data_IF_377930023762
#
_entry.id   IF_377930023762
#
_cell.length_a   1.000
_cell.length_b   1.000
_cell.length_c   1.000
_cell.angle_alpha   90.00
_cell.angle_beta   90.00
_cell.angle_gamma   90.00
#
_symmetry.space_group_name_H-M   'P 1'
#
loop_
_entity.id
_entity.type
_entity.pdbx_description
1 polymer ?
#
# COMPACT_ATOMS: atom_id res chain seq x y z
N UNK A 1 11.39 22.76 13.66
CA UNK A 1 10.24 21.60 13.14
C UNK A 1 11.15 20.16 13.25
N UNK A 2 11.38 19.18 13.16
CA UNK A 2 12.02 18.14 12.90
C UNK A 2 10.78 17.14 12.94
N UNK A 3 12.21 16.86 11.23
CA UNK A 3 11.41 15.88 9.97
C UNK A 3 11.33 14.73 10.53
N UNK A 4 10.00 14.05 10.14
CA UNK A 4 9.35 12.25 11.01
C UNK A 4 9.84 11.57 10.28
N UNK A 5 10.64 10.60 11.14
CA UNK A 5 11.39 9.28 10.20
C UNK A 5 10.49 8.18 10.38
N UNK A 6 10.04 7.64 9.45
CA UNK A 6 9.53 6.79 9.15
C UNK A 6 9.89 5.17 9.27
N UNK A 7 9.72 4.37 9.82
CA UNK A 7 10.24 3.24 9.57
C UNK A 7 9.06 1.81 9.36
N UNK A 8 9.54 1.18 8.60
CA UNK A 8 8.85 0.15 8.23
C UNK A 8 9.26 -1.51 8.75
N UNK A 9 8.34 -2.05 9.53
CA UNK A 9 8.96 -3.35 9.94
C UNK A 9 8.15 -4.45 8.92
N UNK A 10 8.69 -5.05 8.74
CA UNK A 10 8.52 -6.52 7.72
C UNK A 10 8.57 -7.66 8.66
N UNK A 11 7.41 -7.91 9.12
CA UNK A 11 7.29 -9.38 9.90
C UNK A 11 6.97 -10.57 8.57
N UNK A 12 8.00 -11.31 8.56
CA UNK A 12 8.04 -12.23 7.46
C UNK A 12 8.61 -13.86 8.40
N UNK A 13 7.21 -14.23 7.71
CA UNK A 13 7.12 -15.41 8.28
C UNK A 13 6.92 -16.80 6.55
N UNK A 14 8.04 -17.59 7.59
CA UNK A 14 8.30 -18.78 6.49
C UNK A 14 7.91 -19.09 5.22
N UNK A 15 8.83 -19.79 4.67
CA UNK A 15 9.11 -21.19 4.50
C UNK A 15 9.63 -21.43 2.82
N UNK A 16 11.16 -22.71 2.86
CA UNK A 16 11.95 -22.26 1.73
C UNK A 16 13.46 -22.64 2.10
N UNK A 17 13.78 -23.65 2.78
CA UNK A 17 14.67 -24.50 3.30
C UNK A 17 15.85 -24.55 1.88
N UNK A 18 17.07 -24.53 2.18
CA UNK A 18 18.37 -24.85 1.09
C UNK A 18 19.52 -25.77 2.39
N UNK A 19 19.42 -27.08 1.97
CA UNK A 19 20.24 -28.19 2.44
C UNK A 19 21.29 -27.79 1.79
N UNK A 20 22.55 -27.64 2.51
CA UNK A 20 24.17 -27.98 2.64
C UNK A 20 24.53 -28.07 1.36
N UNK A 21 25.95 -27.22 1.12
CA UNK A 21 26.72 -28.53 0.46
C UNK A 21 28.47 -27.71 1.41
N UNK A 22 29.15 -29.15 2.03
CA UNK A 22 30.65 -28.88 2.43
C UNK A 22 31.40 -29.69 1.16
N UNK A 23 32.43 -28.49 0.55
CA UNK A 23 33.30 -29.10 -0.27
C UNK A 23 34.13 -28.23 -1.06
N UNK A 24 35.34 -28.15 -0.43
CA UNK A 24 36.92 -27.93 -1.32
C UNK A 24 37.40 -28.75 -2.16
N UNK A 25 37.66 -28.10 -3.23
CA UNK A 25 38.30 -28.53 -4.01
C UNK A 25 38.68 -28.61 -5.82
N UNK A 26 39.49 -27.83 -6.15
CA UNK A 26 39.81 -28.18 -7.65
C UNK A 26 38.89 -27.55 -8.83
N UNK A 27 39.13 -26.34 -10.02
CA UNK A 27 38.35 -26.22 -10.99
C UNK A 27 38.86 -27.36 -12.40
N UNK A 28 37.76 -26.84 -13.12
CA UNK A 28 37.28 -27.52 -14.29
C UNK A 28 37.31 -26.60 -14.97
N UNK A 29 37.95 -26.76 -16.60
CA UNK A 29 38.11 -26.06 -17.75
C UNK A 29 37.10 -25.36 -17.99
N UNK A 30 37.78 -24.08 -18.94
CA UNK A 30 36.59 -23.10 -19.53
C UNK A 30 35.23 -24.00 -21.24
N UNK A 31 33.85 -23.44 -20.54
CA UNK A 31 33.40 -23.81 -21.70
C UNK A 31 32.42 -22.45 -22.25
N UNK A 32 31.74 -22.44 -23.11
CA UNK A 32 31.52 -21.35 -23.42
C UNK A 32 30.00 -20.66 -22.87
N UNK A 33 30.12 -19.39 -22.95
CA UNK A 33 29.11 -18.58 -22.48
C UNK A 33 28.66 -18.33 -22.03
N UNK A 34 27.86 -17.25 -20.93
CA UNK A 34 26.96 -17.22 -20.17
C UNK A 34 27.21 -15.56 -19.76
N UNK A 35 25.99 -15.06 -20.51
CA UNK A 35 25.37 -13.31 -20.24
C UNK A 35 25.96 -13.12 -18.84
N UNK A 36 26.84 -11.86 -18.99
CA UNK A 36 26.71 -11.30 -17.43
C UNK A 36 25.35 -10.78 -17.28
N UNK A 37 24.69 -11.37 -16.31
CA UNK A 37 23.16 -11.13 -15.48
C UNK A 37 23.03 -9.66 -15.30
N UNK A 38 22.99 -8.46 -16.28
CA UNK A 38 22.86 -7.13 -15.77
C UNK A 38 22.15 -6.98 -14.64
N UNK A 39 22.39 -6.17 -13.60
CA UNK A 39 21.55 -5.88 -12.44
C UNK A 39 19.88 -5.12 -12.81
N UNK A 40 19.19 -5.51 -14.14
CA UNK A 40 18.39 -4.82 -14.29
C UNK A 40 16.81 -5.27 -14.28
N UNK A 41 17.25 -6.72 -13.52
CA UNK A 41 15.81 -7.50 -13.61
C UNK A 41 14.99 -7.84 -12.06
N UNK A 42 16.07 -6.87 -11.43
CA UNK A 42 15.55 -6.73 -9.61
C UNK A 42 14.48 -5.85 -9.51
N UNK A 43 14.31 -4.51 -10.14
CA UNK A 43 13.02 -3.95 -10.24
C UNK A 43 12.10 -3.80 -11.08
N UNK A 44 11.79 -4.76 -12.30
CA UNK A 44 10.93 -5.32 -12.74
C UNK A 44 9.87 -6.34 -12.32
N UNK A 45 10.22 -7.05 -10.98
CA UNK A 45 9.37 -7.85 -10.00
C UNK A 45 9.04 -7.35 -9.10
N UNK A 46 9.17 -6.28 -8.67
CA UNK A 46 7.92 -5.61 -7.80
C UNK A 46 7.09 -4.86 -8.16
N UNK A 47 6.91 -4.87 -9.36
CA UNK A 47 5.94 -3.85 -10.38
C UNK A 47 4.75 -4.81 -10.10
N UNK A 48 4.49 -5.61 -10.38
CA UNK A 48 3.13 -6.36 -10.85
C UNK A 48 2.76 -7.48 -9.85
N UNK A 49 3.53 -7.34 -8.76
CA UNK A 49 3.51 -7.84 -7.74
C UNK A 49 2.42 -7.37 -6.37
N UNK A 50 1.03 -7.87 -6.56
CA UNK A 50 0.34 -7.36 -5.46
C UNK A 50 0.95 -7.82 -3.71
N UNK A 51 0.78 -6.42 -3.48
CA UNK A 51 1.48 -6.55 -1.85
C UNK A 51 0.47 -6.73 -0.60
N UNK A 52 -0.67 -5.61 -0.60
CA UNK A 52 -1.85 -5.97 0.29
C UNK A 52 -2.59 -4.25 0.11
N UNK A 53 -3.03 -4.09 1.03
CA UNK A 53 -3.84 -2.92 1.26
C UNK A 53 -3.44 -2.01 2.09
N UNK A 54 -3.40 -0.30 2.24
CA UNK A 54 -2.46 0.38 2.76
C UNK A 54 -3.74 2.01 3.85
N UNK A 55 -3.45 1.35 4.77
CA UNK A 55 -4.31 1.57 5.79
C UNK A 55 -3.65 3.25 6.10
N UNK A 56 -4.40 4.19 5.65
CA UNK A 56 -4.31 5.93 6.38
C UNK A 56 -4.78 6.23 7.67
N UNK A 57 -4.60 6.10 8.84
CA UNK A 57 -4.93 6.28 10.15
C UNK A 57 -5.62 7.59 10.41
N UNK A 58 -6.79 8.48 10.84
CA UNK A 58 -6.95 9.37 10.68
C UNK A 58 -6.07 10.42 11.94
N UNK A 59 -6.15 9.61 13.07
CA UNK A 59 -4.88 9.40 13.69
C UNK A 59 -3.40 9.83 13.64
N UNK A 60 -2.96 10.98 13.60
CA UNK A 60 -1.16 11.88 13.17
C UNK A 60 -0.69 10.43 13.72
N UNK A 61 -0.95 10.21 15.48
CA UNK A 61 0.25 9.77 15.92
C UNK A 61 -0.18 8.25 15.67
N UNK A 62 -0.78 7.30 15.02
CA UNK A 62 -0.29 6.12 14.21
C UNK A 62 0.01 5.96 12.77
N UNK A 63 0.59 5.35 12.97
CA UNK A 63 1.43 4.57 11.78
C UNK A 63 0.86 4.19 10.64
N UNK A 64 0.58 4.47 9.15
CA UNK A 64 0.05 3.75 8.08
C UNK A 64 1.16 2.60 7.89
N UNK A 65 0.05 1.65 7.42
CA UNK A 65 0.36 0.25 7.80
C UNK A 65 -0.09 0.05 6.40
N UNK A 66 0.55 -1.43 6.06
CA UNK A 66 0.70 -2.40 4.82
C UNK A 66 -0.29 -3.74 5.64
N UNK A 67 -1.55 -3.96 4.91
CA UNK A 67 -2.08 -5.03 5.79
C UNK A 67 -2.12 -6.09 4.33
N UNK A 68 -2.42 -7.62 4.81
CA UNK A 68 -2.97 -8.20 3.67
C UNK A 68 -4.34 -8.55 3.52
N UNK A 69 -4.86 -8.35 2.66
CA UNK A 69 -6.20 -8.39 1.78
C UNK A 69 -7.21 -9.83 2.57
N UNK A 70 -7.86 -9.86 3.22
CA UNK A 70 -8.71 -11.52 3.34
C UNK A 70 -8.84 -11.69 2.24
N UNK A 71 -9.68 -13.09 1.96
CA UNK A 71 -10.60 -13.87 0.67
C UNK A 71 -11.36 -12.73 0.58
N UNK A 72 -11.62 -12.95 -0.71
CA UNK A 72 -12.82 -11.70 -1.70
C UNK A 72 -14.00 -11.47 -0.89
N UNK A 73 -14.34 -13.25 -0.10
CA UNK A 73 -15.54 -12.94 0.73
C UNK A 73 -15.59 -12.25 1.81
N UNK A 74 -14.53 -12.25 2.76
CA UNK A 74 -14.41 -11.43 3.77
C UNK A 74 -13.95 -10.14 3.87
N UNK A 75 -13.72 -9.71 2.79
CA UNK A 75 -13.38 -8.14 2.10
C UNK A 75 -14.43 -7.48 2.51
N UNK A 76 -15.70 -7.39 2.73
CA UNK A 76 -16.06 -6.76 2.89
C UNK A 76 -16.28 -6.17 4.26
N UNK A 77 -16.44 -7.13 5.19
CA UNK A 77 -16.12 -7.25 6.78
C UNK A 77 -15.11 -6.65 7.43
N UNK A 78 -14.38 -7.27 6.62
CA UNK A 78 -12.78 -6.47 7.56
C UNK A 78 -12.57 -5.30 7.06
N UNK A 79 -13.40 -4.74 5.83
CA UNK A 79 -12.94 -3.34 5.19
C UNK A 79 -14.10 -2.26 6.50
N UNK A 80 -14.72 -2.76 6.67
CA UNK A 80 -15.46 -1.96 7.94
C UNK A 80 -15.44 -2.44 9.28
N UNK A 81 -14.81 -3.37 9.74
CA UNK A 81 -13.56 -3.12 10.80
C UNK A 81 -12.86 -2.01 11.07
N UNK A 82 -11.98 -1.79 9.67
CA UNK A 82 -10.88 -1.12 9.82
C UNK A 82 -11.64 0.41 9.19
N UNK A 83 -12.68 0.43 8.69
CA UNK A 83 -12.48 2.40 8.53
C UNK A 83 -13.88 2.31 9.88
N UNK A 84 -14.79 1.88 10.90
CA UNK A 84 -15.16 1.69 12.07
C UNK A 84 -16.47 1.99 11.44
N UNK A 85 -17.58 1.13 10.07
CA UNK A 85 -18.55 1.45 9.99
C UNK A 85 -19.19 1.24 8.64
N UNK A 86 -20.17 2.31 8.01
CA UNK A 86 -20.50 1.84 6.89
C UNK A 86 -19.72 2.20 5.69
N UNK A 87 -19.68 1.40 5.12
CA UNK A 87 -18.49 2.05 3.59
C UNK A 87 -18.78 2.80 2.85
N UNK A 88 -17.98 3.75 2.31
CA UNK A 88 -18.00 4.24 0.91
C UNK A 88 -17.14 4.07 0.59
N UNK A 89 -17.10 4.78 -0.93
CA UNK A 89 -16.06 4.09 -2.25
C UNK A 89 -15.75 5.26 -3.04
N UNK A 90 -14.54 5.87 -2.82
CA UNK A 90 -13.78 6.73 -3.41
C UNK A 90 -12.90 6.05 -4.72
N UNK A 91 -13.00 6.71 -6.16
CA UNK A 91 -12.32 6.14 -6.94
C UNK A 91 -11.02 6.80 -7.35
N UNK A 92 -10.15 6.26 -7.20
CA UNK A 92 -8.88 6.76 -7.21
C UNK A 92 -8.38 7.16 -8.21
N UNK A 93 -7.27 7.69 -9.18
CA UNK A 93 -6.97 7.47 -10.65
C UNK A 93 -5.64 6.33 -10.21
N UNK A 94 -5.54 5.63 -11.22
CA UNK A 94 -4.32 4.43 -11.10
C UNK A 94 -5.07 3.35 -10.83
N UNK A 95 -6.12 2.59 -10.66
CA UNK A 95 -6.95 1.19 -10.53
C UNK A 95 -7.07 1.14 -8.90
N UNK A 96 -7.18 2.55 -8.07
CA UNK A 96 -6.94 2.61 -6.89
C UNK A 96 -8.06 2.91 -5.90
N UNK A 97 -9.01 2.13 -4.86
CA UNK A 97 -9.93 2.38 -4.38
C UNK A 97 -9.75 3.22 -3.01
N UNK A 98 -10.21 3.88 -2.72
CA UNK A 98 -10.39 4.26 -1.24
C UNK A 98 -11.58 4.16 -0.90
N UNK A 99 -11.33 3.32 0.32
CA UNK A 99 -12.65 2.58 1.51
C UNK A 99 -12.59 3.99 2.62
N UNK A 100 -13.72 4.52 2.85
CA UNK A 100 -13.74 5.25 4.12
C UNK A 100 -14.93 4.96 4.88
N UNK A 101 -15.57 5.73 5.98
CA UNK A 101 -16.68 5.82 6.53
C UNK A 101 -17.23 6.53 6.14
N UNK A 102 -18.72 5.91 5.49
CA UNK A 102 -19.48 6.21 4.09
C UNK A 102 -20.72 7.70 5.55
N UNK A 103 -20.42 7.32 6.56
CA UNK A 103 -21.01 8.61 7.54
C UNK A 103 -20.25 9.32 8.53
N UNK A 104 -18.80 9.33 7.86
CA UNK A 104 -18.05 10.07 9.03
C UNK A 104 -18.10 11.46 9.60
N UNK A 105 -18.32 11.86 9.13
CA UNK A 105 -18.86 13.80 9.20
C UNK A 105 -19.75 13.55 9.91
N UNK A 106 -20.87 12.94 9.96
CA UNK A 106 -22.27 12.61 10.87
C UNK A 106 -22.21 11.94 12.26
N UNK A 107 -20.58 10.93 12.49
CA UNK A 107 -20.51 10.47 13.66
C UNK A 107 -19.13 11.48 14.04
N UNK A 108 -19.07 12.17 13.60
CA UNK A 108 -17.96 13.37 14.29
C UNK A 108 -16.74 12.33 13.95
N UNK A 109 -16.05 11.83 12.97
CA UNK A 109 -14.78 11.44 13.17
C UNK A 109 -13.87 12.08 13.15
N UNK A 110 -12.26 12.05 13.30
CA UNK A 110 -11.46 13.21 13.12
C UNK A 110 -10.99 13.26 11.49
N UNK A 111 -10.85 14.51 10.95
CA UNK A 111 -10.16 14.47 10.06
C UNK A 111 -9.32 13.60 9.93
N UNK A 112 -9.25 13.46 8.05
CA UNK A 112 -8.16 12.51 7.93
C UNK A 112 -7.28 13.17 7.10
N UNK A 113 -6.14 14.03 7.02
CA UNK A 113 -5.38 15.16 6.39
C UNK A 113 -4.81 14.67 5.36
N UNK A 114 -4.43 13.22 5.78
CA UNK A 114 -3.52 12.59 4.43
C UNK A 114 -4.80 11.99 3.35
N UNK A 115 -5.91 11.29 4.07
CA UNK A 115 -6.42 10.87 3.03
C UNK A 115 -7.32 12.21 2.08
N UNK A 116 -7.85 13.12 2.86
CA UNK A 116 -8.19 14.30 2.40
C UNK A 116 -7.42 14.76 0.98
N UNK A 117 -6.16 14.86 1.58
CA UNK A 117 -4.99 15.81 0.27
C UNK A 117 -5.00 14.83 -0.64
N UNK A 118 -4.79 13.23 -0.38
CA UNK A 118 -5.32 12.61 -1.55
C UNK A 118 -6.30 12.00 -2.18
N UNK A 119 -7.46 12.14 -1.85
CA UNK A 119 -8.56 12.10 -2.54
C UNK A 119 -8.22 13.85 -3.54
N UNK A 120 -8.30 15.05 -3.13
CA UNK A 120 -8.04 16.28 -3.83
C UNK A 120 -6.93 16.22 -4.77
N UNK A 121 -5.93 15.03 -4.99
CA UNK A 121 -4.79 15.00 -5.74
C UNK A 121 -5.89 13.88 -6.60
N UNK A 122 -6.58 13.42 -6.58
CA UNK A 122 -7.27 12.74 -7.59
C UNK A 122 -7.95 13.59 -8.05
N UNK A 123 -8.53 14.56 -8.06
CA UNK A 123 -10.09 15.36 -8.68
C UNK A 123 -11.22 15.48 -7.94
N UNK A 124 -10.77 14.91 -6.53
CA UNK A 124 -12.22 14.68 -5.83
C UNK A 124 -12.03 15.60 -4.22
N UNK A 125 -13.01 16.77 -4.45
CA UNK A 125 -13.36 18.01 -3.54
C UNK A 125 -14.09 17.57 -2.11
N UNK A 126 -13.94 16.86 -1.52
CA UNK A 126 -13.96 16.24 -0.31
C UNK A 126 -13.12 16.05 1.12
N UNK A 127 -13.59 16.29 1.74
CA UNK A 127 -12.91 16.67 3.13
C UNK A 127 -13.25 15.23 3.81
N UNK A 128 -12.20 14.20 3.82
CA UNK A 128 -12.30 13.26 4.06
C UNK A 128 -12.67 12.44 6.15
N UNK A 129 -13.32 12.24 6.41
CA UNK A 129 -13.13 11.82 7.72
C UNK A 129 -13.25 10.26 8.34
N UNK A 130 -12.23 9.93 9.53
CA UNK A 130 -11.96 8.60 9.83
C UNK A 130 -10.40 8.06 8.88
N UNK A 131 -10.55 6.94 9.48
CA UNK A 131 -9.70 6.10 8.93
C UNK A 131 -10.18 5.28 7.62
N UNK A 132 -9.43 5.42 6.78
CA UNK A 132 -9.30 4.69 5.47
C UNK A 132 -8.29 3.56 4.94
N UNK A 133 -8.55 2.93 4.17
CA UNK A 133 -8.31 1.67 3.34
C UNK A 133 -8.02 1.93 1.65
N UNK A 134 -6.87 2.11 1.50
CA UNK A 134 -6.41 2.21 0.21
C UNK A 134 -6.33 0.78 -0.70
N UNK A 135 -6.92 -0.03 -1.44
CA UNK A 135 -6.99 -0.88 -2.43
C UNK A 135 -6.87 -0.94 -3.72
N UNK A 136 -6.29 -2.39 -4.26
CA UNK A 136 -6.60 -2.05 -6.08
C UNK A 136 -7.92 -2.20 -6.50
N UNK A 137 -8.49 -2.12 -7.26
CA UNK A 137 -9.48 -3.39 -8.24
C UNK A 137 -9.18 -3.56 -8.62
N UNK A 138 -10.04 -4.45 -9.36
CA UNK A 138 -9.85 -5.45 -10.74
C UNK A 138 -11.31 -5.53 -11.34
N UNK A 139 -11.81 -4.40 -12.32
CA UNK A 139 -13.50 -4.95 -12.48
C UNK A 139 -13.79 -4.40 -11.32
N UNK A 140 -15.30 -5.13 -10.74
CA UNK A 140 -16.10 -5.24 -9.64
C UNK A 140 -15.18 -5.43 -8.36
N UNK A 141 -14.29 -6.22 -8.39
CA UNK A 141 -13.57 -6.58 -7.40
C UNK A 141 -12.38 -5.95 -6.43
N UNK A 142 -12.73 -6.13 -5.27
CA UNK A 142 -11.41 -5.29 -4.29
C UNK A 142 -9.94 -6.42 -4.37
N UNK A 143 -8.80 -5.84 -4.60
CA UNK A 143 -7.75 -6.33 -4.89
C UNK A 143 -6.82 -6.01 -4.37
N UNK A 144 -5.61 -6.93 -3.52
CA UNK A 144 -4.46 -5.81 -3.24
C UNK A 144 -4.01 -4.54 -4.13
N UNK A 145 -3.36 -3.95 -3.58
CA UNK A 145 -2.48 -2.72 -4.29
C UNK A 145 -1.13 -3.29 -4.54
N UNK A 146 -0.88 -3.22 -5.86
CA UNK A 146 0.74 -3.54 -6.59
C UNK A 146 1.59 -2.71 -6.19
N UNK A 147 2.95 -2.76 -6.16
CA UNK A 147 4.05 -2.57 -5.72
C UNK A 147 4.21 -0.76 -6.56
N UNK A 148 3.32 -0.46 -7.67
CA UNK A 148 3.54 0.63 -7.91
C UNK A 148 2.46 1.31 -7.40
N UNK A 149 1.19 1.00 -7.30
CA UNK A 149 0.07 1.72 -6.69
C UNK A 149 0.49 2.19 -5.00
N UNK A 150 1.68 1.05 -4.98
CA UNK A 150 1.92 1.62 -3.03
C UNK A 150 3.27 2.67 -3.19
N UNK A 151 3.59 2.56 -4.29
CA UNK A 151 4.88 3.73 -4.37
C UNK A 151 4.45 5.12 -4.39
N UNK A 152 3.10 5.17 -5.23
CA UNK A 152 2.43 6.17 -5.69
C UNK A 152 1.89 6.78 -4.70
N UNK A 153 0.86 5.94 -4.39
CA UNK A 153 0.43 6.51 -2.84
C UNK A 153 0.95 7.03 -1.86
N UNK A 154 2.51 6.19 -2.17
CA UNK A 154 3.50 6.75 -0.75
C UNK A 154 4.40 8.02 -1.78
N UNK A 155 4.44 8.70 -2.31
CA UNK A 155 4.76 9.74 -3.32
C UNK A 155 3.54 10.74 -2.73
N UNK A 156 1.99 10.11 -3.04
CA UNK A 156 1.04 11.57 -2.64
C UNK A 156 1.04 12.25 -1.47
N UNK A 157 1.20 11.01 -0.44
CA UNK A 157 1.02 11.12 0.85
C UNK A 157 2.31 12.34 1.24
N UNK A 158 3.53 11.76 0.74
CA UNK A 158 4.57 12.87 1.17
C UNK A 158 4.67 14.18 0.76
N UNK A 159 3.73 15.02 -0.13
CA UNK A 159 3.62 16.08 -0.81
C UNK A 159 3.43 17.26 0.18
N UNK A 160 3.99 18.47 -0.03
CA UNK A 160 3.12 19.23 1.53
C UNK A 160 1.73 19.57 0.29
N UNK A 161 0.82 19.32 1.39
CA UNK A 161 -0.14 19.67 1.03
C UNK A 161 -0.15 21.32 1.68
N UNK A 162 0.57 22.31 0.61
CA UNK A 162 0.58 23.82 0.85
C UNK A 162 -0.92 24.26 0.69
N UNK A 163 -1.82 23.93 1.64
CA UNK A 163 -3.10 25.41 2.28
C UNK A 163 -4.23 25.50 0.63
N UNK A 164 -4.90 24.17 0.47
CA UNK A 164 -6.23 24.32 -0.34
C UNK A 164 -7.46 24.79 0.72
N UNK A 165 -7.32 25.83 1.43
CA UNK A 165 -8.56 25.91 2.24
C UNK A 165 -8.63 27.38 2.49
N UNK A 166 -8.99 28.12 1.15
CA UNK A 166 -9.42 29.74 1.63
C UNK A 166 -10.81 29.82 1.73
#
# INVERSE_FOLDING_TARGET
MSPLTWGFVLTGGSIGSNVVLVGTGKAPPPGPANQVRSPTNRKRLMTNRILGAVVIPADANRLITLDAIPAPSASAEWLRGKVGGPLELLRLSGERDMWLHGEGKIANLPVNMGATGLALLNGIADVIHGDVVLTGHDGPETVGMTGLQIQRTHAELTLPFRVLFL
#
